data_IF_777085649037
#
_entry.id   IF_777085649037
#
_cell.length_a   1.000
_cell.length_b   1.000
_cell.length_c   1.000
_cell.angle_alpha   90.00
_cell.angle_beta   90.00
_cell.angle_gamma   90.00
#
_symmetry.space_group_name_H-M   'P 1'
#
loop_
_entity.id
_entity.type
_entity.pdbx_description
1 polymer ?
#
# COMPACT_ATOMS: atom_id res chain seq x y z
N UNK A 1 34.56 9.26 -34.60
CA UNK A 1 34.64 8.41 -33.71
C UNK A 1 34.44 9.10 -32.31
N UNK A 2 35.01 10.30 -32.53
CA UNK A 2 34.86 11.42 -31.48
C UNK A 2 33.73 11.98 -31.22
N UNK A 3 32.87 12.00 -32.04
CA UNK A 3 31.33 12.07 -32.05
C UNK A 3 30.36 10.88 -31.77
N UNK A 4 30.79 9.81 -32.19
CA UNK A 4 29.85 8.63 -32.02
C UNK A 4 30.05 8.47 -30.62
N UNK A 5 31.19 8.50 -29.93
CA UNK A 5 30.75 8.31 -28.19
C UNK A 5 30.40 8.77 -27.62
N UNK A 6 30.13 10.70 -28.22
CA UNK A 6 30.09 12.16 -27.45
C UNK A 6 28.04 11.85 -27.84
N UNK A 7 27.52 10.70 -28.89
CA UNK A 7 26.18 10.83 -29.07
C UNK A 7 26.15 9.39 -28.20
N UNK A 8 27.09 8.33 -27.76
CA UNK A 8 26.41 7.05 -27.16
C UNK A 8 26.86 7.60 -25.41
N UNK A 9 27.17 8.67 -25.25
CA UNK A 9 27.49 9.16 -23.71
C UNK A 9 26.50 9.93 -23.59
N UNK A 10 25.46 10.63 -24.11
CA UNK A 10 24.77 11.62 -24.22
C UNK A 10 23.08 10.75 -24.06
N UNK A 11 23.11 9.91 -24.86
CA UNK A 11 22.24 8.52 -25.09
C UNK A 11 22.21 7.74 -23.50
N UNK A 12 23.19 7.38 -23.41
CA UNK A 12 23.49 6.44 -21.94
C UNK A 12 22.90 7.35 -20.65
N UNK A 13 23.72 8.49 -20.27
CA UNK A 13 23.08 9.60 -19.60
C UNK A 13 21.76 9.68 -19.48
N UNK A 14 21.07 9.85 -20.53
CA UNK A 14 19.33 10.36 -20.79
C UNK A 14 18.72 8.83 -20.46
N UNK A 15 18.97 7.94 -20.50
CA UNK A 15 18.48 6.60 -20.01
C UNK A 15 18.88 6.49 -18.32
N UNK A 16 19.76 6.71 -18.13
CA UNK A 16 20.01 6.66 -16.58
C UNK A 16 19.37 7.47 -16.03
N UNK A 17 19.03 8.30 -16.39
CA UNK A 17 18.43 9.60 -15.91
C UNK A 17 16.55 9.31 -16.02
N UNK A 18 16.14 8.32 -16.90
CA UNK A 18 14.60 7.62 -17.07
C UNK A 18 14.45 6.87 -16.32
N UNK A 19 15.65 6.12 -15.69
CA UNK A 19 15.09 4.94 -14.88
C UNK A 19 15.60 5.34 -13.37
N UNK A 20 16.12 6.88 -13.22
CA UNK A 20 15.94 6.99 -12.12
C UNK A 20 14.89 7.75 -11.87
N UNK A 21 14.29 8.27 -12.46
CA UNK A 21 13.23 8.67 -12.18
C UNK A 21 11.68 8.16 -12.19
N UNK A 22 11.51 7.00 -10.97
CA UNK A 22 10.72 6.33 -10.40
C UNK A 22 9.70 7.01 -9.73
N UNK A 23 8.51 6.39 -10.98
CA UNK A 23 7.09 6.94 -10.40
C UNK A 23 6.39 6.87 -8.93
N UNK A 24 6.65 7.55 -7.99
CA UNK A 24 5.62 6.86 -6.87
C UNK A 24 4.53 7.17 -7.32
N UNK A 25 3.45 6.36 -6.95
CA UNK A 25 1.98 6.23 -7.37
C UNK A 25 1.25 5.85 -6.20
N UNK A 26 0.36 7.07 -5.73
CA UNK A 26 -0.27 7.04 -4.76
C UNK A 26 -1.73 6.88 -5.00
N UNK A 27 -2.26 5.35 -3.97
CA UNK A 27 -4.16 5.38 -4.18
C UNK A 27 -4.55 5.41 -3.35
N UNK A 28 -5.63 6.11 -2.99
CA UNK A 28 -6.40 6.14 -1.49
C UNK A 28 -7.72 5.57 -1.74
N UNK A 29 -8.67 5.29 -1.04
CA UNK A 29 -9.55 4.93 -0.87
C UNK A 29 -10.43 5.22 0.30
N UNK A 30 -11.65 5.24 0.65
CA UNK A 30 -12.74 5.50 1.51
C UNK A 30 -13.84 4.10 1.54
N UNK A 31 -13.95 3.59 2.73
CA UNK A 31 -15.28 2.68 2.95
C UNK A 31 -15.74 3.22 4.09
N UNK A 32 -17.11 3.02 4.03
CA UNK A 32 -17.72 3.27 5.57
C UNK A 32 -17.96 2.25 6.22
N UNK A 33 -17.26 1.21 6.05
CA UNK A 33 -17.56 0.02 7.16
C UNK A 33 -16.69 -1.43 6.14
N UNK A 34 -15.70 -1.93 7.33
CA UNK A 34 -14.98 -2.97 6.37
C UNK A 34 -15.92 -4.45 6.61
N UNK A 35 -16.87 -4.15 7.21
CA UNK A 35 -17.99 -5.43 7.20
C UNK A 35 -19.67 -4.65 7.18
N UNK A 36 -20.19 -5.75 6.76
CA UNK A 36 -21.93 -4.98 6.54
C UNK A 36 -22.09 -5.34 8.22
N UNK A 37 -22.86 -3.75 8.83
CA UNK A 37 -23.40 -3.79 10.25
C UNK A 37 -24.71 -4.00 10.32
N UNK A 38 -25.24 -4.33 9.21
CA UNK A 38 -27.07 -4.98 9.01
C UNK A 38 -27.42 -4.87 10.65
N UNK A 39 -27.83 -3.00 10.88
CA UNK A 39 -28.05 -2.63 11.90
C UNK A 39 -27.88 -3.43 12.95
N UNK A 40 -26.61 -3.82 13.33
CA UNK A 40 -26.48 -4.12 14.46
C UNK A 40 -25.28 -3.38 15.33
N UNK A 41 -26.10 -3.41 17.03
CA UNK A 41 -25.28 -2.21 18.05
C UNK A 41 -23.81 -2.97 17.92
N UNK A 42 -22.90 -1.63 18.23
CA UNK A 42 -22.10 -2.03 18.54
C UNK A 42 -21.00 -0.98 19.78
N UNK A 43 -20.09 -0.81 20.06
CA UNK A 43 -19.61 -0.30 20.92
C UNK A 43 -18.04 0.64 20.11
N UNK A 44 -18.21 1.47 19.87
CA UNK A 44 -16.48 1.93 19.21
C UNK A 44 -15.49 1.70 20.56
N UNK A 45 -14.67 1.16 20.01
CA UNK A 45 -13.11 1.32 20.62
C UNK A 45 -12.61 2.05 20.62
N UNK A 46 -12.48 2.83 19.69
CA UNK A 46 -11.50 4.09 19.33
C UNK A 46 -10.58 3.75 17.70
N UNK A 47 -9.84 4.65 17.48
CA UNK A 47 -9.11 4.88 15.96
C UNK A 47 -8.04 3.83 16.29
N UNK A 48 -7.80 3.40 15.07
CA UNK A 48 -6.61 1.92 14.56
C UNK A 48 -6.19 1.97 13.59
N UNK A 49 -4.90 1.61 12.91
CA UNK A 49 -4.11 1.85 12.06
C UNK A 49 -3.57 0.48 11.78
N UNK A 50 -3.54 0.05 10.21
CA UNK A 50 -2.60 -1.02 10.18
C UNK A 50 -2.60 -0.95 9.00
N UNK A 51 -1.11 -1.73 8.38
CA UNK A 51 -0.48 -1.77 7.44
C UNK A 51 0.38 -3.08 7.20
N UNK A 52 0.10 -3.44 5.79
CA UNK A 52 0.84 -4.19 4.98
C UNK A 52 1.60 -4.19 3.66
N UNK A 53 2.65 -4.91 3.55
CA UNK A 53 3.24 -4.67 2.11
C UNK A 53 3.72 -6.34 1.51
N UNK A 54 4.21 -5.82 0.46
CA UNK A 54 4.68 -6.70 -0.87
C UNK A 54 5.78 -5.95 -1.52
N UNK A 55 6.56 -6.60 -1.78
CA UNK A 55 7.97 -6.51 -2.47
C UNK A 55 7.94 -7.41 -3.91
N UNK A 56 8.00 -7.06 -4.73
CA UNK A 56 8.75 -7.66 -6.41
C UNK A 56 9.82 -7.55 -6.22
N UNK A 57 10.68 -8.70 -6.83
CA UNK A 57 11.69 -8.68 -7.55
C UNK A 57 12.02 -8.30 -8.88
N UNK A 58 12.49 -7.32 -9.24
CA UNK A 58 12.84 -7.30 -10.82
C UNK A 58 11.93 -6.59 -11.64
N UNK A 59 10.56 -5.66 -10.39
CA UNK A 59 9.49 -5.69 -10.76
C UNK A 59 8.37 -6.70 -11.53
N UNK A 60 8.62 -8.11 -11.24
CA UNK A 60 7.67 -9.36 -11.92
C UNK A 60 7.67 -10.39 -11.16
N UNK A 61 8.65 -10.63 -10.02
CA UNK A 61 9.14 -11.66 -9.28
C UNK A 61 8.06 -11.46 -7.87
N UNK A 62 6.87 -11.77 -7.79
CA UNK A 62 6.64 -11.65 -6.27
C UNK A 62 7.49 -12.39 -5.37
N UNK A 63 7.93 -11.58 -4.27
CA UNK A 63 8.83 -12.12 -2.87
C UNK A 63 7.89 -12.50 -1.94
N UNK A 64 7.09 -11.78 -1.73
CA UNK A 64 5.68 -11.78 -0.53
C UNK A 64 4.63 -11.92 -0.99
N UNK A 65 3.52 -12.62 -0.69
CA UNK A 65 2.30 -12.83 -1.16
C UNK A 65 1.51 -11.43 -0.95
N UNK A 66 1.11 -10.98 -2.11
CA UNK A 66 0.28 -9.85 -2.41
C UNK A 66 -1.15 -10.57 -1.51
N UNK A 67 -1.95 -9.25 -1.31
CA UNK A 67 -3.34 -9.35 -0.58
C UNK A 67 -3.52 -8.15 0.61
N UNK A 68 -2.89 -7.39 0.07
CA UNK A 68 -2.05 -6.63 1.31
C UNK A 68 -3.80 -5.38 2.12
N UNK A 69 -4.97 -5.19 1.61
CA UNK A 69 -5.34 -4.22 2.16
C UNK A 69 -6.40 -5.11 2.95
N UNK A 70 -6.86 -6.36 2.92
CA UNK A 70 -7.22 -7.50 3.88
C UNK A 70 -6.47 -7.25 5.12
N UNK A 71 -5.26 -7.99 4.42
CA UNK A 71 -4.40 -8.11 5.81
C UNK A 71 -3.96 -6.73 6.52
N UNK A 72 -4.09 -5.85 5.78
CA UNK A 72 -4.09 -4.32 6.64
C UNK A 72 -5.33 -3.95 7.73
N UNK A 73 -6.69 -4.42 7.13
CA UNK A 73 -7.72 -4.36 7.91
C UNK A 73 -7.50 -4.68 8.82
N UNK A 74 -7.43 -6.53 8.70
CA UNK A 74 -7.31 -7.20 9.87
C UNK A 74 -5.92 -7.24 10.76
N UNK A 75 -4.95 -6.58 10.32
CA UNK A 75 -3.77 -5.96 11.37
C UNK A 75 -4.88 -5.02 12.27
N UNK A 76 -5.62 -3.88 11.84
CA UNK A 76 -6.03 -2.90 12.00
C UNK A 76 -7.45 -3.42 13.50
N UNK A 77 -7.71 -4.04 12.82
CA UNK A 77 -8.99 -4.86 13.79
C UNK A 77 -7.95 -5.44 15.47
N UNK A 78 -7.20 -5.94 14.91
CA UNK A 78 -6.49 -6.99 16.07
C UNK A 78 -5.49 -6.24 17.03
N UNK A 79 -5.21 -5.11 16.14
CA UNK A 79 -4.34 -4.13 17.56
C UNK A 79 -4.98 -3.20 18.09
N UNK A 80 -6.58 -3.17 17.91
CA UNK A 80 -7.83 -2.58 18.77
C UNK A 80 -8.24 -3.56 19.63
N UNK A 81 -8.28 -5.08 19.19
CA UNK A 81 -9.26 -5.94 19.89
C UNK A 81 -11.02 -5.90 19.15
N UNK A 82 -10.71 -5.30 18.03
CA UNK A 82 -12.00 -5.05 17.42
C UNK A 82 -12.90 -6.36 16.67
N UNK A 83 -13.85 -6.49 16.16
CA UNK A 83 -14.56 -7.15 15.50
C UNK A 83 -14.58 -6.40 13.90
N UNK A 84 -14.73 -5.51 13.40
CA UNK A 84 -14.45 -4.57 12.14
C UNK A 84 -14.01 -3.21 12.83
N UNK A 85 -14.04 -2.45 11.05
CA UNK A 85 -13.74 -0.98 11.71
C UNK A 85 -15.06 -0.72 10.59
N UNK A 86 -15.04 0.88 11.46
CA UNK A 86 -15.86 2.17 10.31
C UNK A 86 -14.84 3.30 9.91
N UNK A 87 -15.65 3.99 9.38
CA UNK A 87 -15.22 5.37 8.59
C UNK A 87 -13.33 4.77 8.08
N UNK A 88 -13.41 4.38 7.08
CA UNK A 88 -11.98 3.30 7.02
C UNK A 88 -11.97 4.05 5.85
N UNK A 89 -10.51 4.83 5.85
CA UNK A 89 -9.62 5.07 4.71
C UNK A 89 -7.98 4.41 4.33
N UNK A 90 -8.45 3.87 3.39
CA UNK A 90 -7.36 3.25 2.55
C UNK A 90 -6.04 4.15 1.83
N UNK A 91 -4.91 4.09 1.61
CA UNK A 91 -3.98 4.38 1.37
C UNK A 91 -2.91 3.83 1.15
N UNK A 92 -2.33 3.66 -0.55
CA UNK A 92 -2.05 2.75 -1.24
C UNK A 92 -0.35 3.69 -1.64
N UNK A 93 1.05 3.62 -1.42
CA UNK A 93 1.98 3.97 -1.85
C UNK A 93 2.89 3.11 -2.51
N UNK A 94 3.76 2.92 -3.45
CA UNK A 94 4.29 2.49 -3.84
C UNK A 94 6.42 3.04 -4.18
N UNK A 95 6.98 2.08 -3.69
CA UNK A 95 8.64 2.89 -4.08
C UNK A 95 9.06 1.85 -4.50
N UNK A 96 9.70 2.25 -5.89
CA UNK A 96 10.42 1.56 -6.88
C UNK A 96 12.04 1.86 -6.67
N UNK A 97 12.89 0.77 -6.75
CA UNK A 97 14.30 0.49 -6.51
C UNK A 97 14.29 0.08 -7.93
N UNK A 98 16.03 0.45 -8.15
CA UNK A 98 16.64 -0.75 -9.72
C UNK A 98 16.45 -1.66 -9.80
N UNK A 99 16.38 -2.62 -8.73
CA UNK A 99 16.28 -4.24 -8.65
C UNK A 99 14.75 -4.66 -8.48
N UNK A 100 14.03 -3.93 -7.87
CA UNK A 100 12.95 -3.98 -6.71
C UNK A 100 11.56 -2.97 -6.72
N UNK A 101 9.97 -3.08 -6.35
CA UNK A 101 9.40 -2.50 -6.29
C UNK A 101 8.83 -2.84 -4.50
N UNK A 102 8.31 -2.08 -3.98
CA UNK A 102 8.00 -2.41 -2.50
C UNK A 102 6.54 -1.60 -2.66
N UNK A 103 5.08 -2.55 -1.97
CA UNK A 103 4.09 -1.83 -2.25
C UNK A 103 3.81 -1.68 -1.20
N UNK A 104 3.03 -0.33 -0.19
CA UNK A 104 2.57 0.03 1.07
C UNK A 104 1.03 -0.12 1.46
N UNK A 105 0.40 -0.62 1.44
CA UNK A 105 -1.17 -0.28 1.81
C UNK A 105 -1.24 0.01 3.49
N UNK A 106 -1.62 1.01 3.62
CA UNK A 106 -2.03 1.75 5.05
C UNK A 106 -3.99 1.69 5.08
N UNK A 107 -4.10 1.14 6.23
CA UNK A 107 -5.47 1.17 6.56
C UNK A 107 -5.84 2.13 7.98
N UNK A 108 -6.47 2.95 7.98
CA UNK A 108 -7.04 3.58 8.52
C UNK A 108 -8.56 3.63 9.39
N UNK A 109 -9.26 3.92 10.53
CA UNK A 109 -10.49 3.57 10.90
C UNK A 109 -10.60 3.43 12.23
N UNK A 110 -12.40 3.19 12.55
CA UNK A 110 -12.31 2.92 13.80
C UNK A 110 -12.89 1.91 14.48
N UNK A 111 -12.00 1.60 15.13
CA UNK A 111 -12.26 -0.27 15.82
C UNK A 111 -13.38 -0.28 16.45
N UNK A 112 -14.55 -1.33 15.93
CA UNK A 112 -15.65 -1.37 16.63
C UNK A 112 -15.73 -3.00 17.23
N UNK A 113 -16.65 -2.87 18.21
CA UNK A 113 -16.84 -4.16 18.71
C UNK A 113 -18.57 -4.62 18.25
N UNK A 114 -19.02 -5.26 18.05
CA UNK A 114 -20.83 -5.59 18.05
C UNK A 114 -21.11 -6.55 19.58
N UNK A 115 -22.40 -6.03 20.23
CA UNK A 115 -22.60 -6.28 20.94
C UNK A 115 -23.32 -7.29 20.87
N UNK A 116 -23.30 -8.67 21.78
CA UNK A 116 -23.93 -9.43 21.73
C UNK A 116 -25.68 -9.30 22.49
#
# INVERSE_FOLDING_TARGET
MRGMMKTLGVGLMGVCIFLLAGCAHFTGGLAPSSTPLEGRKYTVLGQTEGSDNYVLLFCILPVTSANTIRRAMDRACAKAGGDALIDVTVESHSEFWILFARYVTTVEGTAIRFNK
#
